data_IF_044977421012
#
_entry.id   IF_044977421012
#
_cell.length_a   1.000
_cell.length_b   1.000
_cell.length_c   1.000
_cell.angle_alpha   90.00
_cell.angle_beta   90.00
_cell.angle_gamma   90.00
#
_symmetry.space_group_name_H-M   'P 1'
#
loop_
_entity.id
_entity.type
_entity.pdbx_description
1 polymer ?
#
# COMPACT_ATOMS: atom_id res chain seq x y z
N UNK A 1 -6.29 -33.40 21.46
CA UNK A 1 -5.64 -32.93 22.71
C UNK A 1 -4.31 -31.89 21.88
N UNK A 2 -3.50 -32.20 21.23
CA UNK A 2 -2.27 -30.52 20.22
C UNK A 2 -2.92 -29.45 20.08
N UNK A 3 -4.26 -30.03 19.29
CA UNK A 3 -4.42 -28.19 19.03
C UNK A 3 -5.17 -27.84 20.13
N UNK A 4 -5.70 -28.53 21.03
CA UNK A 4 -6.56 -27.53 22.56
C UNK A 4 -5.47 -27.10 22.80
N UNK A 5 -4.25 -27.81 23.24
CA UNK A 5 -3.33 -27.50 24.25
C UNK A 5 -2.46 -25.89 23.49
N UNK A 6 -1.88 -25.86 22.15
CA UNK A 6 -1.73 -24.82 21.12
C UNK A 6 -2.65 -23.58 20.90
N UNK A 7 -3.87 -24.10 21.44
CA UNK A 7 -4.87 -22.63 20.87
C UNK A 7 -4.82 -22.28 22.30
N UNK A 8 -5.22 -22.68 23.69
CA UNK A 8 -4.60 -22.65 24.80
C UNK A 8 -3.41 -21.66 25.65
N UNK A 9 -2.23 -22.05 25.26
CA UNK A 9 -1.42 -21.44 25.21
C UNK A 9 -1.38 -19.99 24.43
N UNK A 10 -1.72 -20.27 23.25
CA UNK A 10 -1.85 -18.88 22.21
C UNK A 10 -3.05 -17.95 22.77
N UNK A 11 -4.18 -18.32 23.37
CA UNK A 11 -4.93 -17.21 23.54
C UNK A 11 -4.54 -17.09 25.28
N UNK A 12 -3.77 -17.78 26.20
CA UNK A 12 -3.44 -17.13 27.31
C UNK A 12 -2.44 -16.25 26.97
N UNK A 13 -1.53 -16.90 26.04
CA UNK A 13 -0.61 -15.03 26.02
C UNK A 13 -1.10 -14.28 24.99
N UNK A 14 -1.91 -14.61 24.59
CA UNK A 14 -2.61 -12.95 24.06
C UNK A 14 -3.47 -12.19 24.35
N UNK A 15 -4.07 -13.31 25.81
CA UNK A 15 -4.91 -12.29 26.87
C UNK A 15 -4.11 -11.56 27.84
N UNK A 16 -2.80 -12.15 28.30
CA UNK A 16 -2.20 -11.55 29.20
C UNK A 16 -1.23 -10.61 28.44
N UNK A 17 -0.72 -9.50 26.96
CA UNK A 17 -0.59 -9.05 26.18
C UNK A 17 -1.33 -8.05 26.02
N UNK A 18 -2.71 -8.26 25.87
CA UNK A 18 -3.92 -7.30 26.26
C UNK A 18 -4.24 -7.10 27.27
N UNK A 19 -3.76 -7.64 28.57
CA UNK A 19 -3.71 -7.22 29.93
C UNK A 19 -2.72 -6.09 30.19
N UNK A 20 -1.66 -6.07 29.70
CA UNK A 20 -0.53 -5.82 29.68
C UNK A 20 -0.69 -4.43 29.08
N UNK A 21 -1.25 -4.43 27.40
CA UNK A 21 -1.81 -3.50 26.59
C UNK A 21 -2.47 -2.54 27.23
N UNK A 22 -3.99 -2.90 28.20
CA UNK A 22 -4.28 -2.21 29.15
C UNK A 22 -4.03 -1.35 29.88
N UNK A 23 -2.85 -2.11 31.28
CA UNK A 23 -2.51 -1.34 31.77
C UNK A 23 -1.02 -0.37 32.12
N UNK A 24 -0.77 -0.94 30.57
CA UNK A 24 0.63 0.44 30.51
C UNK A 24 -0.11 1.91 30.20
N UNK A 25 -1.48 1.64 29.81
CA UNK A 25 -2.13 3.56 29.71
C UNK A 25 -1.90 3.92 28.06
N UNK A 26 -2.71 3.50 27.53
CA UNK A 26 -3.71 4.76 26.42
C UNK A 26 -2.76 5.23 25.41
N UNK A 27 -1.07 5.44 25.52
CA UNK A 27 -0.10 6.70 25.12
C UNK A 27 0.43 6.23 23.76
N UNK A 28 1.66 4.95 24.03
CA UNK A 28 2.62 4.88 23.10
C UNK A 28 2.24 3.36 22.26
N UNK A 29 1.72 2.72 21.26
CA UNK A 29 1.93 1.59 20.96
C UNK A 29 1.78 1.89 19.28
N UNK A 30 2.47 3.42 19.18
CA UNK A 30 3.42 3.65 17.72
C UNK A 30 4.13 2.82 17.57
N UNK A 31 4.03 1.99 16.57
CA UNK A 31 5.47 1.21 15.66
C UNK A 31 6.24 1.96 15.55
N UNK A 32 6.29 3.26 15.85
CA UNK A 32 7.49 4.08 14.98
C UNK A 32 8.22 4.97 16.17
N UNK A 33 9.92 4.67 16.04
CA UNK A 33 10.92 4.72 16.21
C UNK A 33 10.81 3.52 17.86
N UNK A 34 12.00 3.14 16.98
CA UNK A 34 13.02 2.01 17.89
C UNK A 34 12.57 0.64 18.49
N UNK A 35 12.48 -0.65 17.07
CA UNK A 35 11.95 -1.38 17.75
C UNK A 35 12.95 -2.20 18.63
N UNK A 36 12.85 -1.97 19.85
CA UNK A 36 12.64 -2.71 21.25
C UNK A 36 11.86 -2.91 22.03
N UNK A 37 11.50 -4.58 22.32
CA UNK A 37 10.32 -5.25 22.20
C UNK A 37 9.25 -4.87 22.39
N UNK A 38 8.42 -3.93 21.69
CA UNK A 38 7.00 -4.22 22.52
C UNK A 38 6.36 -5.54 23.00
N UNK A 39 6.09 -5.55 24.19
CA UNK A 39 5.53 -6.27 25.13
C UNK A 39 4.85 -7.42 24.23
N UNK A 40 4.10 -7.46 23.45
CA UNK A 40 3.56 -7.89 22.11
C UNK A 40 4.44 -9.21 21.56
N UNK A 41 5.26 -8.86 21.25
CA UNK A 41 6.38 -9.86 20.67
C UNK A 41 7.61 -10.23 21.87
N UNK A 42 7.90 -9.87 22.09
CA UNK A 42 8.74 -10.67 23.53
C UNK A 42 7.50 -11.81 24.54
N UNK A 43 6.47 -11.81 24.63
CA UNK A 43 5.45 -12.72 24.93
C UNK A 43 5.32 -13.34 24.36
N UNK A 44 5.14 -13.36 22.90
CA UNK A 44 4.66 -14.50 22.17
C UNK A 44 5.73 -14.84 21.86
N UNK A 45 7.55 -14.32 22.02
CA UNK A 45 8.57 -15.21 21.40
C UNK A 45 8.85 -16.31 22.90
N UNK A 46 8.56 -16.02 23.96
CA UNK A 46 8.50 -16.48 25.70
C UNK A 46 7.39 -17.78 24.72
N UNK A 47 6.60 -17.55 24.21
CA UNK A 47 5.45 -18.72 24.46
C UNK A 47 5.96 -19.49 23.29
N UNK A 48 6.65 -19.12 22.27
CA UNK A 48 6.89 -19.77 21.06
C UNK A 48 7.93 -21.01 21.60
N UNK A 49 8.63 -20.97 22.93
CA UNK A 49 10.02 -21.88 23.35
C UNK A 49 9.18 -22.82 23.63
N UNK A 50 7.73 -23.03 24.35
CA UNK A 50 6.69 -23.71 25.11
C UNK A 50 6.44 -24.55 23.93
N UNK A 51 6.22 -23.57 22.57
CA UNK A 51 5.19 -24.79 21.73
C UNK A 51 5.88 -25.27 20.65
N UNK A 52 7.23 -24.31 20.56
CA UNK A 52 8.09 -24.98 19.18
C UNK A 52 8.54 -26.63 19.33
N UNK A 53 9.11 -27.36 20.89
CA UNK A 53 9.23 -28.68 20.14
C UNK A 53 8.27 -29.68 19.87
N UNK A 54 6.79 -29.02 20.20
CA UNK A 54 5.54 -29.93 19.59
C UNK A 54 5.33 -29.52 18.50
N UNK A 55 5.88 -28.07 17.94
CA UNK A 55 5.30 -27.60 16.87
C UNK A 55 6.44 -28.83 15.44
N UNK A 56 7.92 -28.43 15.91
CA UNK A 56 8.89 -29.20 14.94
C UNK A 56 8.65 -30.86 15.11
N UNK A 57 8.07 -31.13 15.51
CA UNK A 57 7.67 -32.65 15.71
C UNK A 57 6.01 -32.78 15.13
N UNK A 58 5.78 -31.91 14.60
CA UNK A 58 4.39 -31.71 14.11
C UNK A 58 4.69 -31.60 12.27
N UNK A 59 6.12 -30.57 12.32
CA UNK A 59 6.19 -30.62 11.33
C UNK A 59 7.05 -32.05 10.26
N UNK A 60 8.35 -32.34 11.46
CA UNK A 60 9.32 -33.05 10.91
C UNK A 60 8.26 -34.44 10.16
N UNK A 61 6.85 -34.85 10.52
CA UNK A 61 5.91 -36.05 10.39
C UNK A 61 4.89 -35.66 9.03
N UNK A 62 5.29 -34.13 8.33
CA UNK A 62 4.67 -33.56 7.33
C UNK A 62 5.20 -34.88 6.05
N UNK A 63 4.92 -35.70 5.21
CA UNK A 63 4.27 -35.64 4.41
C UNK A 63 2.79 -36.49 4.30
N UNK A 64 2.41 -36.53 5.97
CA UNK A 64 1.04 -37.51 6.30
C UNK A 64 0.52 -36.30 6.25
N UNK A 65 -1.34 -36.79 5.45
CA UNK A 65 -2.32 -35.90 5.43
C UNK A 65 -2.67 -35.37 6.76
N UNK A 66 -2.87 -35.99 7.60
CA UNK A 66 -3.28 -35.56 9.07
C UNK A 66 -2.65 -34.70 9.59
N UNK A 67 -1.57 -34.44 9.18
CA UNK A 67 -0.44 -33.90 10.19
C UNK A 67 -0.25 -32.65 9.06
N UNK A 68 -0.11 -33.02 7.94
CA UNK A 68 -0.76 -31.51 6.94
C UNK A 68 -1.55 -30.52 7.29
N UNK A 69 -3.31 -31.04 7.47
CA UNK A 69 -4.18 -30.62 8.45
C UNK A 69 -3.57 -30.09 9.17
N UNK A 70 -3.52 -30.50 10.76
CA UNK A 70 -3.05 -30.29 11.80
C UNK A 70 -2.31 -28.55 11.73
N UNK A 71 -1.24 -28.68 11.26
CA UNK A 71 -0.40 -28.05 10.39
C UNK A 71 -0.74 -26.50 10.25
N UNK A 72 -1.72 -26.93 9.26
CA UNK A 72 -2.93 -25.65 8.52
C UNK A 72 -3.85 -25.09 9.62
N UNK A 73 -4.17 -25.94 10.28
CA UNK A 73 -4.76 -25.31 11.77
C UNK A 73 -4.07 -24.62 12.56
N UNK A 74 -2.67 -25.03 12.71
CA UNK A 74 -1.92 -24.55 13.65
C UNK A 74 -1.53 -22.76 12.91
N UNK A 75 -1.03 -22.70 12.48
CA UNK A 75 -0.80 -21.81 11.27
C UNK A 75 -1.90 -20.53 11.21
N UNK A 76 -3.34 -21.33 10.97
CA UNK A 76 -4.34 -20.57 11.43
C UNK A 76 -4.66 -19.73 12.34
N UNK A 77 -4.34 -20.81 13.48
CA UNK A 77 -5.12 -20.36 14.82
C UNK A 77 -3.96 -19.44 15.43
N UNK A 78 -2.58 -19.27 15.00
CA UNK A 78 -1.59 -18.68 14.95
C UNK A 78 -1.79 -17.28 14.52
N UNK A 79 -2.19 -16.78 13.01
CA UNK A 79 -2.35 -15.77 12.50
C UNK A 79 -3.92 -14.95 13.04
N UNK A 80 -4.64 -15.61 13.37
CA UNK A 80 -6.25 -15.71 14.02
C UNK A 80 -5.71 -14.71 14.93
N UNK A 81 -4.85 -15.09 16.27
CA UNK A 81 -4.31 -14.48 17.93
C UNK A 81 -3.85 -13.41 17.04
N UNK A 82 -2.77 -13.61 16.34
CA UNK A 82 -1.46 -12.31 15.81
C UNK A 82 -2.31 -10.95 15.42
N UNK A 83 -3.37 -11.60 14.58
CA UNK A 83 -4.29 -10.56 14.20
C UNK A 83 -5.17 -9.55 14.91
N UNK A 84 -5.51 -10.49 15.83
CA UNK A 84 -6.40 -9.50 17.18
C UNK A 84 -5.61 -8.68 17.72
N UNK A 85 -4.54 -9.07 17.93
CA UNK A 85 -3.47 -7.99 18.67
C UNK A 85 -2.89 -6.56 18.00
N UNK A 86 -2.77 -7.19 16.67
CA UNK A 86 -1.43 -5.87 15.85
C UNK A 86 -3.12 -5.05 15.00
N UNK A 87 -3.76 -6.03 14.98
CA UNK A 87 -5.23 -5.18 13.87
C UNK A 87 -5.09 -3.56 14.52
N UNK A 88 -5.51 -3.48 15.72
CA UNK A 88 -6.16 -2.37 16.04
C UNK A 88 -5.19 -1.15 16.13
N UNK A 89 -3.61 -1.76 16.53
CA UNK A 89 -2.84 -0.78 16.42
C UNK A 89 -2.10 -0.20 14.72
N UNK A 90 -2.51 -1.41 14.07
CA UNK A 90 -2.06 -1.07 12.73
C UNK A 90 -3.24 -0.03 11.76
N UNK A 91 -4.26 -0.11 11.98
CA UNK A 91 -5.53 0.63 11.85
C UNK A 91 -5.58 2.25 12.54
N UNK A 92 -5.10 2.22 13.47
CA UNK A 92 -4.58 3.51 14.38
C UNK A 92 -3.84 4.07 13.49
N UNK A 93 -2.29 3.30 12.95
CA UNK A 93 -1.12 4.50 12.76
C UNK A 93 -1.40 4.59 11.16
N UNK A 94 -2.09 3.35 10.55
CA UNK A 94 -2.80 3.94 9.21
C UNK A 94 -4.00 5.18 8.81
N UNK A 95 -4.46 4.88 9.72
CA UNK A 95 -5.88 6.30 9.65
C UNK A 95 -4.99 7.57 9.94
N UNK A 96 -4.00 7.47 11.21
CA UNK A 96 -2.88 8.68 11.65
C UNK A 96 -2.80 9.25 10.29
N UNK A 97 -1.80 8.30 9.55
CA UNK A 97 -1.17 8.92 8.47
C UNK A 97 -2.01 9.64 7.10
N UNK A 98 -3.25 8.79 7.15
CA UNK A 98 -4.59 9.40 6.17
C UNK A 98 -4.91 10.48 7.08
N UNK A 99 -4.69 10.96 7.79
CA UNK A 99 -5.23 11.89 8.70
C UNK A 99 -4.50 13.26 8.29
N UNK A 100 -3.29 13.09 8.40
CA UNK A 100 -1.82 13.84 8.34
C UNK A 100 -1.16 14.35 6.87
N UNK A 101 -1.12 13.22 6.09
CA UNK A 101 -0.43 13.43 4.89
C UNK A 101 -1.61 13.21 3.46
N UNK A 102 -0.41 14.00 2.60
CA UNK A 102 -1.20 13.84 0.86
C UNK A 102 -1.24 12.09 0.66
N UNK A 103 -2.02 12.06 -0.37
CA UNK A 103 -2.35 11.18 -1.04
C UNK A 103 -0.52 10.33 -1.06
N UNK A 104 0.26 10.50 -1.77
CA UNK A 104 1.50 9.67 -2.05
C UNK A 104 2.39 9.92 -1.11
N UNK A 105 2.09 10.61 0.19
CA UNK A 105 2.75 10.81 1.55
C UNK A 105 2.45 9.73 2.19
N UNK A 106 1.03 9.35 2.07
CA UNK A 106 0.23 8.10 2.87
C UNK A 106 0.83 6.74 2.06
N UNK A 107 0.71 6.71 0.88
CA UNK A 107 1.17 5.39 0.19
C UNK A 107 2.59 5.12 0.71
N UNK A 108 3.50 6.15 0.36
CA UNK A 108 4.97 5.90 1.02
C UNK A 108 5.12 5.20 2.36
N UNK A 109 4.48 6.19 3.54
CA UNK A 109 4.31 5.90 4.54
C UNK A 109 3.72 4.35 4.77
N UNK A 110 2.31 4.48 4.60
CA UNK A 110 1.80 3.20 4.98
C UNK A 110 2.11 2.07 3.80
N UNK A 111 2.56 2.00 2.82
CA UNK A 111 3.27 0.97 2.71
C UNK A 111 4.87 0.42 3.32
N UNK A 112 5.70 1.42 3.63
CA UNK A 112 6.74 1.22 4.21
C UNK A 112 6.44 0.52 5.73
N UNK A 113 5.29 0.84 6.56
CA UNK A 113 4.99 0.72 7.87
C UNK A 113 4.51 -0.92 7.83
N UNK A 114 3.29 -1.18 6.68
CA UNK A 114 3.24 -2.33 6.68
C UNK A 114 4.06 -3.26 6.47
N UNK A 115 4.95 -3.17 5.47
CA UNK A 115 6.23 -3.63 5.01
C UNK A 115 7.36 -3.82 6.16
N UNK A 116 7.46 -3.13 7.45
CA UNK A 116 7.86 -3.52 8.97
C UNK A 116 7.51 -4.48 9.94
N UNK A 117 5.71 -4.02 9.42
CA UNK A 117 4.71 -5.36 10.72
C UNK A 117 5.18 -6.26 10.17
N UNK A 118 4.89 -7.03 8.40
CA UNK A 118 5.14 -8.01 7.98
C UNK A 118 6.19 -8.65 7.93
N UNK A 119 7.61 -8.24 8.10
CA UNK A 119 8.35 -8.70 8.31
C UNK A 119 8.98 -8.97 10.32
N UNK A 120 8.30 -8.28 10.99
CA UNK A 120 8.25 -8.69 12.65
C UNK A 120 7.53 -10.01 12.30
N UNK A 121 6.03 -9.80 11.95
CA UNK A 121 5.64 -11.22 12.03
C UNK A 121 6.06 -12.75 11.48
N UNK A 122 7.12 -12.18 10.25
CA UNK A 122 7.40 -13.50 9.75
C UNK A 122 8.77 -13.95 10.34
N UNK A 123 9.34 -12.99 11.14
CA UNK A 123 10.61 -13.03 11.88
C UNK A 123 9.89 -14.59 13.36
N UNK A 124 8.86 -13.62 13.29
CA UNK A 124 8.33 -14.43 14.84
C UNK A 124 7.43 -15.88 14.17
N UNK A 125 6.90 -15.73 13.34
CA UNK A 125 6.53 -16.81 12.50
C UNK A 125 7.43 -17.99 12.33
N UNK A 126 8.80 -17.30 11.97
CA UNK A 126 9.77 -18.90 12.28
C UNK A 126 10.05 -19.15 13.48
N UNK A 127 9.52 -18.22 14.79
CA UNK A 127 10.34 -19.14 15.90
C UNK A 127 9.62 -20.02 15.95
N UNK A 128 8.42 -19.75 15.61
CA UNK A 128 7.00 -20.66 16.10
C UNK A 128 7.04 -22.43 15.05
N UNK A 129 7.46 -21.94 13.80
CA UNK A 129 7.55 -22.82 12.41
C UNK A 129 8.49 -22.50 11.45
N UNK A 130 9.68 -23.21 12.04
CA UNK A 130 11.00 -22.73 11.17
C UNK A 130 11.17 -23.58 9.35
N UNK A 131 10.02 -24.81 9.60
CA UNK A 131 10.00 -25.71 8.45
C UNK A 131 8.93 -24.96 7.35
N UNK A 132 8.01 -24.67 7.81
CA UNK A 132 6.66 -23.65 7.35
C UNK A 132 7.49 -22.47 6.78
N UNK A 133 7.97 -21.80 7.50
CA UNK A 133 8.44 -20.40 7.34
C UNK A 133 9.16 -19.84 6.10
N UNK A 134 9.18 -21.03 5.20
CA UNK A 134 9.86 -20.95 3.43
C UNK A 134 8.23 -20.93 3.08
N UNK A 135 7.23 -21.03 3.22
CA UNK A 135 6.17 -21.21 2.27
C UNK A 135 5.14 -19.76 3.09
N UNK A 136 5.25 -18.88 1.88
CA UNK A 136 5.17 -17.38 2.18
C UNK A 136 3.20 -17.71 2.45
N UNK A 137 2.48 -18.48 1.55
CA UNK A 137 1.03 -18.62 1.83
C UNK A 137 0.69 -18.79 3.55
N UNK A 138 1.58 -19.33 4.28
CA UNK A 138 1.20 -19.43 5.58
C UNK A 138 0.75 -18.56 6.43
N UNK A 139 1.41 -16.82 5.95
CA UNK A 139 1.18 -16.13 6.40
C UNK A 139 -0.26 -15.22 6.04
N UNK A 140 -0.91 -15.50 4.72
CA UNK A 140 -1.46 -15.09 4.00
C UNK A 140 -2.87 -14.23 5.02
N UNK A 141 -2.83 -15.36 5.73
CA UNK A 141 -4.59 -15.09 6.93
C UNK A 141 -4.34 -13.45 7.45
N UNK A 142 -3.17 -13.48 8.16
CA UNK A 142 -2.48 -12.26 8.28
C UNK A 142 -2.56 -11.20 8.24
N UNK A 143 -1.83 -11.39 6.83
CA UNK A 143 -1.03 -10.14 6.13
C UNK A 143 -2.01 -9.37 4.99
N UNK A 144 -2.44 -10.39 4.44
CA UNK A 144 -4.04 -9.92 3.53
C UNK A 144 -5.22 -8.61 4.41
N UNK A 145 -5.71 -9.15 5.55
CA UNK A 145 -6.25 -8.14 6.31
C UNK A 145 -6.20 -6.67 6.45
N UNK A 146 -4.57 -6.95 6.88
CA UNK A 146 -4.02 -5.58 6.95
C UNK A 146 -3.55 -4.69 5.83
N UNK A 147 -3.12 -5.30 4.72
CA UNK A 147 -3.16 -4.92 3.15
C UNK A 147 -4.42 -4.26 2.82
N UNK A 148 -5.29 -5.04 3.26
CA UNK A 148 -6.89 -4.37 2.53
C UNK A 148 -7.15 -3.38 3.27
N UNK A 149 -6.71 -3.35 4.67
CA UNK A 149 -7.24 -2.12 5.55
C UNK A 149 -6.23 -0.63 4.94
N UNK A 150 -5.21 -0.53 4.32
CA UNK A 150 -4.51 0.42 3.83
C UNK A 150 -4.99 0.42 2.27
N UNK A 151 -5.57 -0.32 1.78
CA UNK A 151 -6.50 0.16 0.37
C UNK A 151 -7.71 0.41 0.75
N UNK A 152 -8.38 0.61 1.73
CA UNK A 152 -9.62 0.99 2.17
C UNK A 152 -9.57 2.64 2.94
N UNK A 153 -8.43 2.16 3.30
CA UNK A 153 -7.85 3.64 3.52
C UNK A 153 -7.43 4.52 2.60
N UNK A 154 -6.85 4.36 1.60
CA UNK A 154 -6.43 5.20 0.38
C UNK A 154 -7.30 5.32 -0.59
N UNK A 155 -8.09 4.53 -0.88
CA UNK A 155 -9.35 4.37 -1.92
C UNK A 155 -9.99 5.27 -1.98
N UNK A 156 -10.88 6.50 -0.70
CA UNK A 156 -11.32 7.65 -0.55
C UNK A 156 -10.46 8.73 -1.69
N UNK A 157 -9.49 8.73 -0.66
CA UNK A 157 -8.45 10.10 -1.46
C UNK A 157 -8.60 9.96 -2.79
N UNK A 158 -7.93 8.73 -3.32
CA UNK A 158 -7.52 8.48 -4.76
C UNK A 158 -8.87 8.69 -5.55
N UNK A 159 -10.05 8.46 -5.13
CA UNK A 159 -11.23 8.83 -5.96
C UNK A 159 -11.57 9.93 -6.32
N UNK A 160 -11.31 10.97 -4.92
CA UNK A 160 -12.02 12.04 -4.94
C UNK A 160 -10.07 13.22 -5.68
N UNK A 161 -9.19 12.40 -6.16
CA UNK A 161 -8.33 12.89 -6.64
C UNK A 161 -8.24 13.88 -7.90
N UNK A 162 -7.87 14.86 -7.49
CA UNK A 162 -8.19 15.74 -9.11
C UNK A 162 -6.74 16.14 -9.74
N UNK A 163 -6.06 16.34 -9.31
CA UNK A 163 -4.44 16.29 -9.56
C UNK A 163 -4.03 15.21 -10.49
N UNK A 164 -3.52 16.02 -11.91
CA UNK A 164 -2.89 14.84 -12.77
C UNK A 164 -1.55 14.56 -12.12
N UNK A 165 -0.76 15.24 -11.60
CA UNK A 165 0.88 15.52 -10.89
C UNK A 165 0.44 14.30 -9.81
N UNK A 166 -0.19 14.61 -9.07
CA UNK A 166 0.06 13.40 -7.60
C UNK A 166 -0.42 12.14 -7.94
N UNK A 167 -1.45 11.83 -9.21
CA UNK A 167 -1.54 10.71 -10.16
C UNK A 167 -0.63 9.94 -10.56
N UNK A 168 0.11 10.91 -10.95
CA UNK A 168 1.72 10.48 -12.35
C UNK A 168 2.52 9.92 -10.99
N UNK A 169 2.52 10.94 -9.80
CA UNK A 169 3.52 10.49 -8.76
C UNK A 169 3.47 9.23 -8.25
N UNK A 170 2.08 9.16 -7.87
CA UNK A 170 1.59 7.93 -7.31
C UNK A 170 1.40 6.58 -8.58
N UNK A 171 1.70 6.34 -9.46
CA UNK A 171 2.08 5.27 -10.31
C UNK A 171 3.46 5.26 -10.28
N UNK A 172 4.28 6.55 -10.22
CA UNK A 172 5.94 6.05 -9.79
C UNK A 172 6.30 5.66 -8.74
N UNK A 173 5.61 5.97 -7.45
CA UNK A 173 5.72 5.74 -6.14
C UNK A 173 5.38 3.74 -6.29
N UNK A 174 3.88 3.76 -6.76
CA UNK A 174 3.61 2.22 -6.73
C UNK A 174 4.69 1.17 -7.82
N UNK A 175 5.03 1.53 -8.46
CA UNK A 175 5.55 0.80 -9.63
C UNK A 175 7.39 0.70 -9.21
N UNK A 176 7.89 1.65 -9.09
CA UNK A 176 9.45 2.22 -9.05
C UNK A 176 9.77 2.07 -7.21
N UNK A 177 9.51 2.81 -7.16
CA UNK A 177 9.71 2.53 -5.43
C UNK A 177 9.34 1.28 -4.14
N UNK A 178 7.99 0.75 -4.45
CA UNK A 178 7.31 0.13 -3.55
C UNK A 178 7.41 -1.13 -4.30
N UNK A 179 6.89 -1.75 -5.70
CA UNK A 179 6.90 -3.06 -6.09
C UNK A 179 8.41 -3.07 -6.66
N UNK A 180 9.12 -2.19 -7.31
CA UNK A 180 10.32 -2.47 -8.06
C UNK A 180 11.54 -2.65 -6.88
N UNK A 181 11.27 -1.81 -5.87
CA UNK A 181 12.50 -1.75 -4.57
C UNK A 181 12.51 -2.68 -3.82
N UNK A 182 11.01 -1.82 -3.16
CA UNK A 182 10.68 -2.55 -1.97
C UNK A 182 10.52 -3.79 -1.77
N UNK A 183 10.01 -4.52 -2.58
CA UNK A 183 9.46 -5.76 -2.64
C UNK A 183 10.37 -6.49 -3.40
N UNK A 184 11.31 -6.15 -4.49
CA UNK A 184 12.27 -7.16 -4.70
C UNK A 184 13.17 -7.50 -3.74
N UNK A 185 13.38 -6.79 -2.49
CA UNK A 185 14.57 -7.10 -1.48
C UNK A 185 13.70 -7.66 -0.05
N UNK A 186 12.50 -7.74 -0.11
CA UNK A 186 11.97 -8.07 1.48
C UNK A 186 10.47 -9.20 0.78
N UNK A 187 11.07 -10.04 -0.26
CA UNK A 187 9.06 -10.73 -1.36
C UNK A 187 9.22 -12.09 0.02
N UNK A 188 9.86 -12.91 0.50
CA UNK A 188 9.52 -13.62 1.08
C UNK A 188 8.26 -13.49 2.42
N UNK A 189 8.67 -12.26 2.54
CA UNK A 189 7.55 -11.66 4.10
C UNK A 189 6.03 -11.50 3.72
N UNK A 190 6.13 -10.67 2.30
CA UNK A 190 5.18 -10.07 1.14
C UNK A 190 4.36 -10.55 0.31
N UNK A 191 3.81 -11.62 0.77
CA UNK A 191 2.48 -12.35 -0.26
C UNK A 191 1.40 -11.30 -0.59
N UNK A 192 0.90 -10.75 0.27
CA UNK A 192 -0.71 -10.29 0.29
C UNK A 192 -0.24 -8.78 -0.19
N UNK A 193 0.93 -8.27 -0.19
CA UNK A 193 0.95 -6.95 -0.41
C UNK A 193 1.13 -6.28 -1.73
N UNK A 194 1.65 -7.04 -2.83
CA UNK A 194 1.98 -7.06 -4.17
C UNK A 194 0.26 -6.56 -4.47
N UNK A 195 -0.47 -7.53 -4.38
CA UNK A 195 -1.72 -7.54 -4.97
C UNK A 195 -2.61 -6.45 -4.73
N UNK A 196 -2.44 -5.97 -3.59
CA UNK A 196 -2.91 -5.19 -3.10
C UNK A 196 -2.74 -3.62 -3.47
N UNK A 197 -1.48 -3.90 -3.40
CA UNK A 197 -0.93 -2.72 -4.75
C UNK A 197 -1.02 -2.99 -5.98
N UNK A 198 -1.15 -3.73 -7.01
CA UNK A 198 -1.63 -3.46 -8.04
C UNK A 198 -3.28 -3.06 -8.19
N UNK A 199 -3.92 -3.75 -7.13
CA UNK A 199 -5.24 -3.19 -7.38
C UNK A 199 -5.13 -1.63 -7.05
N UNK A 200 -4.47 -1.09 -6.27
CA UNK A 200 -4.29 0.13 -6.04
C UNK A 200 -3.98 1.16 -7.22
N UNK A 201 -2.67 0.49 -7.82
CA UNK A 201 -2.12 1.31 -9.36
C UNK A 201 -3.50 1.07 -10.46
N UNK A 202 -3.80 -0.03 -10.78
CA UNK A 202 -5.15 -0.11 -11.33
C UNK A 202 -6.49 0.77 -11.05
N UNK A 203 -6.74 1.28 -9.92
CA UNK A 203 -7.40 2.14 -9.75
C UNK A 203 -6.87 3.13 -10.01
N UNK A 204 -5.65 3.77 -10.02
CA UNK A 204 -4.95 5.09 -10.32
C UNK A 204 -4.67 5.50 -11.87
N UNK A 205 -4.56 4.25 -12.42
CA UNK A 205 -5.03 4.36 -13.95
C UNK A 205 -5.84 4.53 -14.86
N UNK A 206 -6.84 4.19 -14.08
CA UNK A 206 -8.31 4.56 -14.57
C UNK A 206 -8.92 6.00 -14.16
N UNK A 207 -8.34 6.36 -12.90
CA UNK A 207 -8.75 7.51 -12.92
C UNK A 207 -7.48 8.74 -13.66
N UNK A 208 -6.81 8.65 -13.61
CA UNK A 208 -5.83 9.44 -14.66
C UNK A 208 -6.43 9.33 -15.94
N UNK A 209 -6.58 8.16 -16.22
CA UNK A 209 -7.15 8.16 -17.61
C UNK A 209 -8.27 8.98 -17.84
N UNK A 210 -9.71 8.59 -16.89
CA UNK A 210 -10.52 9.40 -16.77
C UNK A 210 -10.45 10.95 -16.51
N UNK A 211 -9.73 11.68 -16.11
CA UNK A 211 -9.16 12.91 -15.47
C UNK A 211 -8.23 13.52 -17.33
N UNK A 212 -7.18 12.64 -17.57
CA UNK A 212 -6.83 13.22 -18.91
C UNK A 212 -7.92 13.27 -20.03
N UNK A 213 -8.55 12.04 -20.25
CA UNK A 213 -9.78 12.87 -21.37
C UNK A 213 -10.57 13.74 -20.94
N UNK A 214 -11.26 13.66 -19.82
CA UNK A 214 -11.91 15.35 -19.38
C UNK A 214 -11.15 16.40 -19.57
N UNK A 215 -9.85 16.49 -19.13
CA UNK A 215 -9.15 17.85 -19.68
C UNK A 215 -8.78 17.90 -21.17
N UNK A 216 -8.70 17.20 -22.16
CA UNK A 216 -8.50 17.02 -23.29
C UNK A 216 -9.81 17.46 -23.45
N UNK A 217 -11.06 17.34 -23.44
CA UNK A 217 -12.35 17.58 -23.50
C UNK A 217 -12.58 19.12 -23.19
N UNK A 218 -12.50 19.36 -22.33
CA UNK A 218 -12.45 20.75 -21.73
C UNK A 218 -11.65 21.70 -22.17
N UNK A 219 -10.31 21.48 -22.68
CA UNK A 219 -9.62 22.55 -23.48
C UNK A 219 -10.03 22.40 -24.96
N UNK A 220 -10.39 21.21 -25.78
CA UNK A 220 -11.18 21.11 -27.21
C UNK A 220 -12.13 22.37 -26.93
N UNK A 221 -12.56 22.21 -26.11
CA UNK A 221 -14.10 23.26 -25.72
C UNK A 221 -13.71 24.71 -25.83
N UNK A 222 -13.34 24.82 -24.99
CA UNK A 222 -12.26 25.98 -24.93
C UNK A 222 -11.96 26.64 -26.25
N UNK A 223 -11.41 26.02 -26.91
CA UNK A 223 -10.83 26.39 -28.96
C UNK A 223 -11.65 26.11 -29.17
N UNK A 224 -13.31 25.52 -29.17
CA UNK A 224 -14.53 25.86 -29.81
C UNK A 224 -14.92 27.06 -29.54
N UNK A 225 -14.67 28.04 -28.86
CA UNK A 225 -14.82 29.43 -28.65
C UNK A 225 -14.38 30.21 -29.76
N UNK A 226 -14.97 30.07 -31.09
CA UNK A 226 -15.20 31.24 -32.17
C UNK A 226 -16.69 31.19 -32.29
N UNK A 227 -17.22 29.99 -31.96
CA UNK A 227 -18.91 30.04 -32.62
C UNK A 227 -19.72 31.33 -31.61
N UNK A 228 -19.22 31.71 -30.35
CA UNK A 228 -19.78 32.43 -29.41
C UNK A 228 -19.34 34.24 -29.62
N UNK A 229 -17.90 34.64 -30.53
CA UNK A 229 -17.55 35.55 -30.22
C UNK A 229 -18.38 35.95 -31.41
N UNK A 230 -18.73 35.36 -32.64
CA UNK A 230 -19.37 36.32 -33.69
C UNK A 230 -20.31 36.39 -33.90
N UNK A 231 -21.48 35.99 -32.14
CA UNK A 231 -22.40 37.10 -32.15
C UNK A 231 -21.86 38.15 -31.16
N UNK A 232 -21.18 38.51 -30.40
CA UNK A 232 -20.55 39.29 -29.85
C UNK A 232 -19.43 40.15 -29.98
N UNK A 233 -19.17 39.84 -31.18
CA UNK A 233 -17.84 41.29 -32.02
C UNK A 233 -18.49 42.13 -33.08
N UNK A 234 -19.72 41.77 -32.98
CA UNK A 234 -20.22 42.99 -33.72
C UNK A 234 -20.90 43.84 -32.24
N UNK A 235 -19.99 44.21 -31.82
CA UNK A 235 -20.07 45.20 -30.70
C UNK A 235 -18.85 45.34 -29.68
N UNK A 236 -17.98 46.37 -30.62
CA UNK A 236 -16.94 46.76 -29.59
C UNK A 236 -15.77 46.39 -30.12
N UNK A 237 -14.66 46.60 -30.83
CA UNK A 237 -13.72 46.87 -30.99
C UNK A 237 -13.15 48.28 -30.00
N UNK A 238 -12.35 48.01 -28.75
CA UNK A 238 -10.95 48.82 -29.06
C UNK A 238 -10.16 48.21 -27.77
N UNK A 239 -8.46 48.28 -28.53
CA UNK A 239 -7.28 48.42 -27.93
C UNK A 239 -6.60 46.90 -26.85
N UNK A 240 -5.42 46.70 -27.14
CA UNK A 240 -4.85 45.84 -26.82
C UNK A 240 -3.77 45.78 -25.33
N UNK A 241 -3.66 44.74 -24.60
CA UNK A 241 -2.88 44.18 -23.51
C UNK A 241 -2.14 43.17 -23.56
N UNK A 242 -0.47 43.08 -23.99
CA UNK A 242 -0.02 42.13 -23.80
C UNK A 242 0.51 40.89 -22.98
N UNK A 243 0.36 40.22 -23.06
CA UNK A 243 0.99 39.13 -22.51
C UNK A 243 2.60 39.07 -21.99
N UNK A 244 3.17 38.93 -21.73
CA UNK A 244 4.35 38.04 -21.24
C UNK A 244 4.52 37.09 -20.43
N UNK A 245 5.18 35.93 -20.65
CA UNK A 245 5.89 35.24 -19.62
C UNK A 245 7.06 34.47 -20.87
N UNK A 246 8.08 34.70 -19.55
CA UNK A 246 9.98 34.64 -20.18
C UNK A 246 10.27 33.30 -19.66
N UNK A 247 10.57 32.31 -20.24
CA UNK A 247 11.65 30.81 -19.89
C UNK A 247 12.78 30.97 -20.20
N UNK A 248 13.90 31.17 -19.44
CA UNK A 248 15.07 31.61 -19.69
C UNK A 248 15.64 29.80 -20.55
N UNK A 249 16.54 30.08 -21.63
CA UNK A 249 17.82 29.47 -21.40
C UNK A 249 17.10 28.50 -23.07
N UNK A 250 16.62 28.73 -24.08
CA UNK A 250 16.79 28.47 -25.71
C UNK A 250 16.55 29.40 -26.44
N UNK A 251 18.08 29.84 -27.14
CA UNK A 251 18.74 30.89 -28.22
C UNK A 251 18.01 30.37 -29.02
N UNK A 252 16.72 30.46 -29.49
CA UNK A 252 16.45 29.96 -31.02
C UNK A 252 14.87 31.13 -31.93
N UNK A 253 14.88 31.97 -31.59
CA UNK A 253 13.39 33.12 -32.13
C UNK A 253 12.84 32.45 -33.38
N UNK A 254 12.52 31.46 -33.63
CA UNK A 254 11.29 31.07 -34.63
C UNK A 254 9.66 31.13 -34.23
N UNK A 255 8.85 31.74 -34.28
CA UNK A 255 7.31 31.55 -34.07
C UNK A 255 6.79 30.46 -35.08
N UNK A 256 6.43 29.19 -34.64
CA UNK A 256 4.99 28.56 -35.57
C UNK A 256 4.56 27.97 -34.81
N UNK A 257 3.12 27.75 -35.04
CA UNK A 257 2.45 27.21 -34.47
C UNK A 257 2.20 25.82 -33.94
N UNK A 258 2.05 25.44 -32.41
CA UNK A 258 1.49 24.16 -32.37
C UNK A 258 1.43 22.87 -33.86
N UNK A 259 0.76 23.93 -34.53
CA UNK A 259 0.32 22.33 -35.80
C UNK A 259 1.43 21.99 -36.40
N UNK A 260 2.36 22.57 -36.16
CA UNK A 260 3.80 21.77 -36.96
C UNK A 260 4.53 20.39 -36.04
N UNK A 261 4.21 20.05 -35.03
CA UNK A 261 4.06 19.25 -34.66
C UNK A 261 3.51 17.68 -34.89
N UNK A 262 2.14 18.06 -35.58
CA UNK A 262 1.23 17.22 -35.87
C UNK A 262 1.87 16.59 -37.14
N UNK A 263 2.68 17.06 -37.86
CA UNK A 263 3.07 16.63 -39.16
C UNK A 263 4.18 15.45 -39.40
N UNK A 264 4.77 15.13 -38.70
CA UNK A 264 5.62 14.36 -38.75
C UNK A 264 5.93 12.58 -38.42
N UNK A 265 4.24 12.15 -38.22
CA UNK A 265 3.87 10.73 -38.09
C UNK A 265 4.39 9.94 -36.89
N UNK A 266 4.48 10.65 -35.69
CA UNK A 266 5.45 9.59 -34.67
C UNK A 266 4.56 9.18 -33.97
N UNK A 267 4.56 8.19 -33.98
CA UNK A 267 3.72 6.72 -33.18
C UNK A 267 4.09 6.88 -31.74
N UNK A 268 2.67 7.16 -31.14
CA UNK A 268 2.92 7.24 -29.62
C UNK A 268 2.85 5.57 -29.24
N UNK A 269 3.93 5.42 -29.06
CA UNK A 269 4.02 3.65 -28.26
C UNK A 269 4.04 3.93 -27.08
N UNK A 270 3.03 3.79 -26.37
CA UNK A 270 3.19 3.15 -24.97
C UNK A 270 4.24 2.35 -24.61
N UNK A 271 5.09 3.01 -23.85
CA UNK A 271 6.20 1.79 -23.82
C UNK A 271 6.00 1.65 -22.06
N UNK A 272 5.40 0.02 -22.18
CA UNK A 272 5.65 -0.23 -20.81
C UNK A 272 6.72 -0.50 -19.90
N UNK A 273 6.63 0.03 -19.16
CA UNK A 273 7.40 0.01 -18.23
C UNK A 273 6.80 0.16 -16.84
#
# INVERSE_FOLDING_TARGET
>A
MIRTHVLSVLRSTSSQVQAAIRSSGGNKTSFAEGIEPSIIYVRFKAAANELKPILEEIESRTPRKEYIQLLEECHKLYCEQRLSLIRGIVQQRISEFSRKEALSSLTRSGCAYLMQVCQLEHQLFNHFFPSSSEDISSLTPLVDPLCTFLYDTSRPKLIHETNLDVLCELVNILKVEVLGEQLSRRRKSLAGLPPTLDRILANVHERLTFRARTYIRDETRIWDYPKKLEQSVSAELDSPSKFAFSCEGCSLIYGGSVNQYLAQGCELTILDL
#
